data_IF_494271215786
#
_entry.id   IF_494271215786
#
_cell.length_a   1.000
_cell.length_b   1.000
_cell.length_c   1.000
_cell.angle_alpha   90.00
_cell.angle_beta   90.00
_cell.angle_gamma   90.00
#
_symmetry.space_group_name_H-M   'P 1'
#
loop_
_entity.id
_entity.type
_entity.pdbx_description
1 polymer ?
#
# COMPACT_ATOMS: atom_id res chain seq x y z
N UNK A 1 10.61 -23.66 10.28
CA UNK A 1 10.74 -22.90 10.10
C UNK A 1 10.24 -22.27 9.49
N UNK A 2 10.16 -22.21 9.03
CA UNK A 2 10.02 -22.09 8.65
C UNK A 2 9.02 -21.22 8.20
N UNK A 3 8.29 -21.64 8.20
CA UNK A 3 7.61 -21.48 7.74
C UNK A 3 6.87 -20.02 8.52
N UNK A 4 7.23 -20.18 9.28
CA UNK A 4 7.15 -18.63 9.95
C UNK A 4 6.99 -17.57 9.22
N UNK A 5 7.61 -17.62 8.26
CA UNK A 5 7.33 -16.72 7.55
C UNK A 5 5.78 -16.07 6.86
N UNK A 6 6.23 -15.18 7.12
CA UNK A 6 4.96 -14.45 6.69
C UNK A 6 4.81 -14.36 5.04
N UNK A 7 3.87 -14.32 4.10
CA UNK A 7 4.37 -14.19 2.73
C UNK A 7 4.14 -12.50 2.27
N UNK A 8 5.27 -12.80 1.65
CA UNK A 8 4.93 -10.86 1.01
C UNK A 8 4.59 -11.24 0.17
N UNK A 9 3.72 -9.35 0.03
CA UNK A 9 3.21 -9.16 -0.96
C UNK A 9 4.02 -9.01 -2.58
N UNK A 10 3.17 -9.26 -3.76
CA UNK A 10 4.00 -9.71 -4.84
C UNK A 10 3.10 -9.27 -5.98
N UNK A 11 3.37 -8.02 -6.34
CA UNK A 11 2.86 -6.97 -7.65
C UNK A 11 3.49 -7.65 -9.54
N UNK A 12 2.49 -7.99 -10.00
CA UNK A 12 3.40 -8.56 -11.43
C UNK A 12 3.11 -7.19 -12.15
N UNK A 13 3.56 -7.34 -13.88
CA UNK A 13 3.74 -6.18 -14.65
C UNK A 13 1.95 -6.10 -15.00
N UNK A 14 1.48 -6.34 -14.87
CA UNK A 14 -0.58 -6.36 -15.08
C UNK A 14 -0.73 -5.49 -14.50
N UNK A 15 -0.31 -5.39 -13.37
CA UNK A 15 -1.09 -4.76 -11.72
C UNK A 15 -1.59 -5.34 -10.88
N UNK A 16 -1.87 -6.96 -11.01
CA UNK A 16 -1.80 -7.72 -9.87
C UNK A 16 -1.05 -8.22 -9.27
N UNK A 17 -1.80 -7.58 -7.35
CA UNK A 17 -1.12 -7.84 -6.14
C UNK A 17 -1.39 -9.33 -6.17
N UNK A 18 -0.64 -10.06 -4.94
CA UNK A 18 -0.98 -11.06 -4.52
C UNK A 18 0.10 -11.13 -3.08
N UNK A 19 -1.20 -11.51 -2.42
CA UNK A 19 -0.72 -12.18 -0.78
C UNK A 19 -1.08 -13.21 -0.33
N UNK A 20 -0.75 -14.26 -0.44
CA UNK A 20 -0.89 -15.46 0.45
C UNK A 20 -1.92 -15.87 -0.96
N UNK A 21 -3.07 -15.92 -0.73
CA UNK A 21 -3.87 -16.32 -1.50
C UNK A 21 -5.14 -15.73 -1.58
N UNK A 22 -4.90 -14.40 -1.25
CA UNK A 22 -5.72 -13.40 -1.97
C UNK A 22 -4.63 -12.40 -3.25
N UNK A 23 -5.87 -12.15 -3.46
CA UNK A 23 -5.26 -11.19 -4.81
C UNK A 23 -5.88 -9.50 -5.27
N UNK A 24 -5.93 -8.77 -5.49
CA UNK A 24 -6.57 -7.41 -6.13
C UNK A 24 -5.48 -7.03 -7.03
N UNK A 25 -6.58 -6.61 -8.24
CA UNK A 25 -5.79 -5.86 -9.48
C UNK A 25 -6.22 -4.46 -9.36
N UNK A 26 -4.94 -3.74 -9.13
CA UNK A 26 -4.45 -2.68 -9.24
C UNK A 26 -4.59 -1.78 -10.21
N UNK A 27 -5.40 -0.10 -10.64
CA UNK A 27 -5.51 0.43 -11.96
C UNK A 27 -3.67 0.76 -12.37
N UNK A 28 -3.36 1.60 -12.92
CA UNK A 28 -2.30 1.54 -13.56
C UNK A 28 -1.18 3.07 -12.34
N UNK A 29 -1.98 4.25 -11.73
CA UNK A 29 -0.92 4.79 -11.26
C UNK A 29 -1.17 4.20 -10.12
N UNK A 30 -2.39 3.47 -9.42
CA UNK A 30 -2.05 2.60 -7.64
C UNK A 30 -1.03 1.77 -8.12
N UNK A 31 -1.02 0.75 -9.25
CA UNK A 31 -0.18 -0.28 -9.13
C UNK A 31 1.51 0.54 -9.27
N UNK A 32 1.85 1.68 -9.89
CA UNK A 32 3.01 2.09 -9.66
C UNK A 32 3.14 2.78 -8.28
N UNK A 33 2.19 3.32 -7.32
CA UNK A 33 2.41 3.78 -6.53
C UNK A 33 2.70 2.31 -5.59
N UNK A 34 1.80 1.00 -5.47
CA UNK A 34 2.18 0.30 -4.73
C UNK A 34 4.03 -0.21 -5.33
N UNK A 35 4.03 -0.13 -6.43
CA UNK A 35 5.47 -0.71 -6.22
C UNK A 35 6.12 -0.11 -6.09
N UNK A 36 6.07 1.77 -6.07
CA UNK A 36 7.34 2.12 -4.90
C UNK A 36 7.24 1.85 -3.56
N UNK A 37 5.97 1.69 -3.16
CA UNK A 37 6.14 1.38 -1.66
C UNK A 37 6.55 -0.25 -1.41
N UNK A 38 6.80 -1.14 -2.34
CA UNK A 38 7.20 -2.71 -2.19
C UNK A 38 8.49 -2.22 -2.32
N UNK A 39 9.21 -1.61 -3.40
CA UNK A 39 10.61 -1.45 -2.89
C UNK A 39 10.72 -1.41 -1.43
N UNK A 40 10.59 -0.74 -0.87
CA UNK A 40 10.49 0.38 0.15
C UNK A 40 9.80 -0.72 1.34
N UNK A 41 9.48 -1.64 1.13
CA UNK A 41 8.67 -2.31 2.36
C UNK A 41 8.88 -2.57 3.81
N UNK A 42 7.72 -1.62 4.36
CA UNK A 42 8.11 -1.57 5.83
C UNK A 42 9.28 -0.46 6.27
N UNK A 43 9.44 0.34 5.13
CA UNK A 43 9.88 1.67 5.45
C UNK A 43 8.84 3.07 4.99
N UNK A 44 9.47 3.87 4.78
CA UNK A 44 8.86 5.48 4.98
C UNK A 44 9.21 5.98 3.58
N UNK A 45 8.38 6.15 2.13
CA UNK A 45 8.34 6.42 1.10
C UNK A 45 7.96 7.91 1.31
N UNK A 46 8.57 9.09 0.68
CA UNK A 46 8.70 10.01 0.60
C UNK A 46 7.41 10.31 -0.61
N UNK A 47 6.65 11.04 -0.09
CA UNK A 47 5.30 11.76 -1.01
C UNK A 47 6.38 12.36 -2.43
N UNK A 48 7.42 13.07 -2.53
CA UNK A 48 7.74 13.21 -3.60
C UNK A 48 8.49 12.39 -4.88
N UNK A 49 9.01 10.93 -4.04
CA UNK A 49 9.03 9.60 -4.27
C UNK A 49 8.05 9.24 -5.21
N UNK A 50 6.54 8.76 -4.10
CA UNK A 50 5.44 8.45 -4.53
C UNK A 50 5.32 9.29 -6.00
N UNK A 51 4.96 10.48 -5.89
CA UNK A 51 4.37 11.13 -6.82
C UNK A 51 5.30 10.89 -8.63
N UNK A 52 6.63 11.03 -8.37
CA UNK A 52 7.36 10.42 -9.25
C UNK A 52 7.14 9.19 -9.89
N UNK A 53 7.01 8.27 -8.44
CA UNK A 53 6.51 6.72 -9.49
C UNK A 53 5.37 6.74 -9.94
N UNK A 54 3.98 7.09 -9.07
CA UNK A 54 2.88 7.72 -10.09
C UNK A 54 2.69 7.94 -11.43
N UNK A 55 3.56 8.95 -11.50
CA UNK A 55 3.43 10.01 -12.28
C UNK A 55 4.32 10.14 -13.33
N UNK A 56 5.24 9.34 -13.65
CA UNK A 56 6.48 9.73 -14.37
C UNK A 56 6.64 10.43 -15.43
N UNK A 57 5.60 11.25 -15.79
CA UNK A 57 5.79 11.83 -16.94
C UNK A 57 5.50 13.37 -16.58
N UNK A 58 5.37 13.72 -15.31
CA UNK A 58 4.65 15.07 -15.12
C UNK A 58 4.35 15.18 -13.70
N UNK A 59 4.09 16.19 -12.60
CA UNK A 59 3.41 16.32 -11.82
C UNK A 59 2.37 16.38 -11.98
N UNK A 60 1.71 15.38 -10.86
CA UNK A 60 0.19 15.64 -11.09
C UNK A 60 -0.65 16.44 -10.31
N UNK A 61 -2.42 16.86 -10.62
CA UNK A 61 -2.61 17.96 -9.63
C UNK A 61 -2.67 17.87 -8.25
N UNK A 62 -2.33 19.07 -7.40
CA UNK A 62 -2.25 19.32 -6.06
C UNK A 62 -2.55 17.99 -5.29
N UNK A 63 -4.00 17.24 -5.48
CA UNK A 63 -4.42 16.54 -4.34
C UNK A 63 -4.17 14.96 -4.75
N UNK A 64 -3.89 15.13 -6.02
CA UNK A 64 -3.69 13.60 -6.75
C UNK A 64 -3.48 12.21 -6.36
N UNK A 65 -2.18 12.52 -5.67
CA UNK A 65 -1.35 11.28 -4.31
C UNK A 65 -2.55 11.21 -3.73
N UNK A 66 -2.53 11.94 -2.79
CA UNK A 66 -3.70 11.31 -1.75
C UNK A 66 -4.78 10.79 -2.29
N UNK A 67 -5.51 11.49 -2.99
CA UNK A 67 -6.27 10.65 -3.63
C UNK A 67 -6.43 9.00 -3.80
N UNK A 68 -5.62 9.44 -4.84
CA UNK A 68 -4.71 7.92 -5.61
C UNK A 68 -4.43 6.56 -3.74
N UNK A 69 -4.18 7.65 -3.03
CA UNK A 69 -3.54 6.79 -2.23
C UNK A 69 -4.57 6.05 -0.80
N UNK A 70 -5.75 7.06 -0.82
CA UNK A 70 -6.90 6.41 -0.35
C UNK A 70 -7.00 5.10 -1.04
N UNK A 71 -7.54 5.56 -2.28
CA UNK A 71 -7.82 4.11 -2.80
C UNK A 71 -7.37 3.27 -3.15
N UNK A 72 -6.03 3.42 -3.33
CA UNK A 72 -5.13 2.07 -2.64
C UNK A 72 -5.32 1.37 -1.29
N UNK A 73 -5.48 2.49 0.05
CA UNK A 73 -5.82 1.61 0.59
C UNK A 73 -6.85 0.75 0.96
N UNK A 74 -8.26 1.35 -0.06
CA UNK A 74 -9.31 0.36 0.13
C UNK A 74 -9.11 -0.67 -0.23
N UNK A 75 -8.24 -0.21 -1.48
CA UNK A 75 -8.37 -1.76 -2.44
C UNK A 75 -7.18 -2.87 -1.72
N UNK A 76 -6.06 -2.47 -0.84
CA UNK A 76 -5.64 -3.21 -0.13
C UNK A 76 -5.97 -4.07 1.45
N UNK A 77 -7.18 -3.19 1.76
CA UNK A 77 -7.45 -3.81 2.90
C UNK A 77 -7.71 -5.64 3.03
N UNK A 78 -8.51 -5.73 1.99
CA UNK A 78 -8.79 -7.31 2.06
C UNK A 78 -7.55 -8.15 2.20
N UNK A 79 -6.76 -7.57 1.77
CA UNK A 79 -5.29 -8.17 1.68
C UNK A 79 -4.90 -8.25 2.80
N UNK A 80 -4.92 -7.45 4.03
CA UNK A 80 -4.13 -7.39 5.51
C UNK A 80 -2.98 -6.66 5.01
N UNK A 81 -2.87 -5.65 4.41
CA UNK A 81 -1.99 -4.46 3.77
C UNK A 81 -2.74 -3.01 4.36
N UNK A 82 -1.94 -2.59 4.85
CA UNK A 82 -2.16 -1.40 5.52
C UNK A 82 -1.44 0.08 5.05
N UNK A 83 -1.50 0.65 4.69
CA UNK A 83 -1.07 2.49 4.53
C UNK A 83 -0.55 3.29 5.22
N UNK A 84 0.38 3.08 6.00
CA UNK A 84 0.32 4.29 7.40
C UNK A 84 0.90 5.68 6.89
N UNK A 85 0.14 6.84 7.00
CA UNK A 85 0.69 8.07 6.75
C UNK A 85 1.65 8.56 8.01
N UNK A 86 3.07 8.74 7.75
CA UNK A 86 4.39 9.40 8.68
C UNK A 86 4.37 10.57 8.28
N UNK A 87 3.43 11.64 9.32
CA UNK A 87 3.55 12.70 9.17
C UNK A 87 4.53 13.59 8.99
N UNK A 88 4.61 14.32 7.84
CA UNK A 88 5.78 15.07 7.31
C UNK A 88 6.76 14.59 6.68
N UNK A 89 6.87 12.77 6.37
CA UNK A 89 7.40 12.50 5.70
C UNK A 89 7.18 11.46 4.58
N UNK A 90 6.17 10.84 4.71
CA UNK A 90 5.65 10.07 3.71
C UNK A 90 4.57 9.04 3.83
N UNK A 91 4.81 7.94 3.37
CA UNK A 91 3.76 6.83 3.72
C UNK A 91 4.48 5.53 3.86
N UNK A 92 4.00 4.67 4.26
CA UNK A 92 4.49 3.33 5.01
C UNK A 92 3.53 2.17 4.50
N UNK A 93 4.36 1.07 3.98
CA UNK A 93 3.32 -0.13 3.52
C UNK A 93 3.76 -0.96 4.81
N UNK A 94 2.62 -1.71 5.25
CA UNK A 94 2.72 -2.80 6.46
C UNK A 94 1.81 -3.50 5.95
N UNK A 95 2.34 -4.69 6.81
CA UNK A 95 0.95 -5.34 7.18
C UNK A 95 0.11 -5.10 8.62
N UNK A 96 -1.42 -5.56 8.14
CA UNK A 96 -1.90 -4.93 9.52
C UNK A 96 -2.12 -6.08 10.39
N UNK A 97 -2.26 -5.29 11.54
CA UNK A 97 -2.19 -6.60 12.92
C UNK A 97 -3.44 -6.90 12.77
N UNK A 98 -3.86 -8.47 12.95
CA UNK A 98 -5.19 -8.80 13.13
C UNK A 98 -5.87 -8.33 14.51
N UNK A 99 -4.82 -8.02 15.44
CA UNK A 99 -5.21 -7.95 16.76
C UNK A 99 -5.41 -6.09 16.37
N UNK A 100 -4.67 -5.04 16.25
CA UNK A 100 -5.23 -4.23 15.48
C UNK A 100 -6.77 -4.13 14.87
N UNK A 101 -6.89 -4.52 13.77
CA UNK A 101 -8.55 -4.74 13.71
C UNK A 101 -9.33 -4.82 14.48
N UNK A 102 -9.23 -6.19 15.08
CA UNK A 102 -9.90 -6.48 16.22
C UNK A 102 -10.42 -5.32 17.23
N UNK A 103 -9.31 -4.69 17.61
CA UNK A 103 -9.59 -3.59 18.82
C UNK A 103 -10.32 -2.36 17.92
N UNK A 104 -9.72 -2.25 16.44
CA UNK A 104 -10.90 -1.33 16.34
C UNK A 104 -12.39 -1.58 16.23
N UNK A 105 -12.45 -3.09 15.94
CA UNK A 105 -13.84 -2.97 15.84
C UNK A 105 -14.53 -2.91 17.16
N UNK A 106 -13.60 -3.73 18.08
CA UNK A 106 -14.17 -3.51 19.63
C UNK A 106 -14.66 -2.25 20.04
N UNK A 107 -13.39 -0.82 19.20
CA UNK A 107 -13.62 0.38 19.76
C UNK A 107 -14.87 0.59 19.18
N UNK A 108 -15.18 0.28 18.05
CA UNK A 108 -16.77 0.78 16.80
C UNK A 108 -17.79 0.25 18.07
N UNK A 109 -17.81 -1.05 18.16
CA UNK A 109 -18.72 -1.56 18.87
C UNK A 109 -19.10 -0.98 20.31
#
# INVERSE_FOLDING_TARGET
>A
MEAKLAPTPELDHDGVLRLGLGWVSLPPVEARLMAALLERYGAVVSRDALARAGWPSGAPGRNALDVHMLRLRRRLAPLALAIRTVRSRGYLLERSSPAEGERSEASSG
#
